data_IF_965987894193
#
_entry.id   IF_965987894193
#
_cell.length_a   1.000
_cell.length_b   1.000
_cell.length_c   1.000
_cell.angle_alpha   90.00
_cell.angle_beta   90.00
_cell.angle_gamma   90.00
#
_symmetry.space_group_name_H-M   'P 1'
#
loop_
_entity.id
_entity.type
_entity.pdbx_description
1 polymer ?
#
# COMPACT_ATOMS: atom_id res chain seq x y z
N UNK A 1 16.52 74.71 9.10
CA UNK A 1 16.07 74.48 7.44
C UNK A 1 14.75 74.24 7.42
N UNK A 2 14.55 74.79 6.77
CA UNK A 2 12.62 75.07 5.96
C UNK A 2 11.94 73.67 6.02
N UNK A 3 10.79 73.66 6.73
CA UNK A 3 9.75 72.59 6.57
C UNK A 3 9.57 72.13 5.29
N UNK A 4 9.84 72.80 3.82
CA UNK A 4 9.79 71.78 3.06
C UNK A 4 11.05 70.58 2.74
N UNK A 5 12.12 70.96 3.42
CA UNK A 5 13.07 70.07 3.34
C UNK A 5 12.47 68.30 4.22
N UNK A 6 12.20 68.69 5.22
CA UNK A 6 11.25 67.85 6.16
C UNK A 6 9.83 67.31 5.28
N UNK A 7 9.75 67.26 4.95
CA UNK A 7 8.40 66.95 3.59
C UNK A 7 8.74 66.07 2.54
N UNK A 8 9.83 66.91 1.91
CA UNK A 8 10.47 65.92 0.63
C UNK A 8 11.58 64.76 1.58
N UNK A 9 12.24 64.52 2.44
CA UNK A 9 12.69 63.33 3.22
C UNK A 9 11.29 62.37 3.81
N UNK A 10 9.95 62.69 3.88
CA UNK A 10 8.89 62.02 4.07
C UNK A 10 8.46 61.00 3.21
N UNK A 11 8.26 61.82 1.99
CA UNK A 11 7.64 61.33 0.50
C UNK A 11 8.68 60.33 -0.15
N UNK A 12 9.99 60.33 0.08
CA UNK A 12 11.15 59.51 -0.06
C UNK A 12 10.86 57.92 0.60
N UNK A 13 10.53 57.85 1.69
CA UNK A 13 10.34 57.66 2.95
C UNK A 13 9.10 56.52 2.63
N UNK A 14 8.06 57.23 2.39
CA UNK A 14 6.64 56.82 1.81
C UNK A 14 6.71 55.76 1.00
N UNK A 15 7.55 56.03 -0.47
CA UNK A 15 7.31 55.39 -1.17
C UNK A 15 8.55 54.11 -1.34
N UNK A 16 9.59 53.93 -0.90
CA UNK A 16 10.25 52.62 -0.31
C UNK A 16 9.73 52.04 0.52
N UNK A 17 8.76 52.33 1.50
CA UNK A 17 8.18 51.55 2.92
C UNK A 17 7.02 50.63 1.67
N UNK A 18 6.27 51.80 0.78
CA UNK A 18 5.31 51.01 0.03
C UNK A 18 5.92 49.85 -1.56
N UNK A 19 7.17 49.91 -1.51
CA UNK A 19 7.42 49.30 -2.84
C UNK A 19 7.75 47.70 -1.39
N UNK A 20 8.28 47.57 -0.55
CA UNK A 20 7.95 46.84 -0.15
C UNK A 20 6.69 45.91 0.46
N UNK A 21 5.59 46.09 0.00
CA UNK A 21 4.24 45.65 -0.27
C UNK A 21 3.95 45.12 -1.64
N UNK A 22 4.35 45.22 -2.47
CA UNK A 22 4.44 44.68 -4.01
C UNK A 22 5.07 43.06 -3.83
N UNK A 23 5.51 42.90 -3.12
CA UNK A 23 6.61 41.85 -3.77
C UNK A 23 6.79 41.12 -2.89
N UNK A 24 6.33 39.57 -2.33
CA UNK A 24 6.40 38.92 -1.38
C UNK A 24 7.78 37.54 -1.98
N UNK A 25 8.79 37.79 -1.28
CA UNK A 25 9.32 37.08 -0.54
C UNK A 25 9.54 36.42 0.42
N UNK A 26 8.99 35.18 0.15
CA UNK A 26 9.45 34.04 1.55
C UNK A 26 10.73 34.14 2.53
N UNK A 27 10.10 34.38 3.80
CA UNK A 27 11.05 33.77 4.66
C UNK A 27 10.08 34.24 6.29
N UNK A 28 9.88 33.44 7.14
CA UNK A 28 10.57 32.29 8.30
C UNK A 28 10.76 32.88 9.77
N UNK A 29 9.92 32.38 10.53
CA UNK A 29 9.28 32.77 11.97
C UNK A 29 9.68 33.89 13.30
N UNK A 30 8.83 34.19 14.13
CA UNK A 30 8.73 34.42 15.21
C UNK A 30 7.98 35.90 15.67
N UNK A 31 7.43 35.70 16.75
CA UNK A 31 7.40 35.05 18.06
C UNK A 31 5.47 34.87 19.14
N UNK A 32 5.45 34.20 19.84
CA UNK A 32 4.44 34.28 20.81
C UNK A 32 3.40 34.45 20.85
N UNK A 33 2.26 34.32 21.04
CA UNK A 33 1.48 34.07 22.62
C UNK A 33 0.09 33.03 21.79
N UNK A 34 0.09 32.59 22.78
CA UNK A 34 -1.05 31.67 23.81
C UNK A 34 -2.06 30.77 22.36
N UNK A 35 -1.43 29.61 22.11
CA UNK A 35 -3.00 28.92 21.93
C UNK A 35 -1.59 26.90 21.95
N UNK A 36 -2.08 26.27 22.81
CA UNK A 36 -1.82 25.40 22.78
C UNK A 36 -2.77 23.94 21.71
N UNK A 37 -2.18 24.92 20.31
CA UNK A 37 -2.51 24.12 19.44
C UNK A 37 -1.53 22.84 19.20
N UNK A 38 -1.37 21.92 19.39
CA UNK A 38 -0.33 20.80 19.20
C UNK A 38 -0.92 20.30 17.67
N UNK A 39 -0.76 20.89 17.01
CA UNK A 39 -0.51 20.58 15.09
C UNK A 39 0.22 18.87 15.32
N UNK A 40 -0.91 18.10 15.48
CA UNK A 40 -0.99 16.29 15.22
C UNK A 40 -0.37 16.27 13.82
N UNK A 41 0.10 15.94 13.14
CA UNK A 41 0.19 15.14 11.56
C UNK A 41 0.05 13.75 11.45
N UNK A 42 -0.73 13.81 10.85
CA UNK A 42 -2.05 12.69 10.68
C UNK A 42 -0.86 11.32 10.62
N UNK A 43 -1.55 10.11 10.91
CA UNK A 43 -0.41 8.88 10.99
C UNK A 43 -0.71 8.10 9.98
N UNK A 44 -0.25 7.34 9.34
CA UNK A 44 -0.28 6.04 8.30
C UNK A 44 -0.05 4.82 9.20
N UNK A 45 -1.21 3.63 9.23
CA UNK A 45 -0.93 2.72 10.03
C UNK A 45 -2.04 1.62 9.16
N UNK A 46 -1.30 0.57 8.89
CA UNK A 46 -1.59 -0.38 7.66
C UNK A 46 -1.48 -1.52 8.62
N UNK A 47 -2.51 -1.97 9.43
CA UNK A 47 -2.19 -3.65 10.14
C UNK A 47 -3.28 -4.49 9.44
N UNK A 48 -2.39 -5.79 9.02
CA UNK A 48 -3.05 -6.77 8.27
C UNK A 48 -2.96 -7.46 9.01
N UNK A 49 -3.97 -8.35 9.51
CA UNK A 49 -3.51 -10.45 9.37
C UNK A 49 -4.14 -11.16 8.66
N UNK A 50 -3.63 -12.36 8.31
CA UNK A 50 -2.15 -12.38 9.49
C UNK A 50 -1.03 -11.97 8.55
N UNK A 51 -0.26 -11.52 9.95
CA UNK A 51 1.17 -10.87 9.75
C UNK A 51 1.99 -11.77 9.46
N UNK A 52 1.65 -12.87 8.79
CA UNK A 52 2.77 -13.98 9.19
C UNK A 52 3.10 -14.62 7.49
N UNK A 53 4.20 -15.21 7.46
CA UNK A 53 4.71 -16.04 7.07
C UNK A 53 3.70 -17.21 6.85
N UNK A 54 2.94 -17.23 5.38
CA UNK A 54 1.97 -18.62 5.45
C UNK A 54 2.88 -19.84 4.81
N UNK A 55 3.39 -20.67 5.52
CA UNK A 55 3.03 -21.94 4.82
C UNK A 55 2.13 -23.12 4.55
N UNK A 56 2.91 -23.52 2.95
CA UNK A 56 1.67 -24.17 2.13
C UNK A 56 2.71 -25.56 2.19
N UNK A 57 1.92 -26.35 2.70
CA UNK A 57 2.46 -27.61 3.51
C UNK A 57 1.20 -28.82 2.92
N UNK A 58 2.19 -30.21 3.13
CA UNK A 58 1.14 -31.16 2.84
C UNK A 58 0.29 -30.90 1.86
N UNK A 59 0.63 -30.32 0.99
CA UNK A 59 -0.66 -30.72 -0.27
C UNK A 59 -0.64 -31.39 -1.44
N UNK A 60 -1.56 -31.82 -1.97
CA UNK A 60 -1.34 -32.37 -3.25
C UNK A 60 -2.15 -31.55 -4.42
N UNK A 61 -1.72 -32.06 -5.66
CA UNK A 61 -2.15 -31.78 -7.07
C UNK A 61 -3.77 -31.48 -6.97
N UNK A 62 -4.58 -30.54 -6.73
CA UNK A 62 -5.68 -30.57 -6.97
C UNK A 62 -6.35 -29.63 -5.34
N UNK A 63 -5.71 -29.54 -4.64
CA UNK A 63 -5.32 -29.29 -3.04
C UNK A 63 -6.00 -27.83 -2.93
N UNK A 64 -6.87 -27.40 -2.29
CA UNK A 64 -6.76 -25.56 -2.48
C UNK A 64 -6.87 -24.98 -0.57
N UNK A 65 -6.10 -23.93 -0.74
CA UNK A 65 -6.11 -22.92 0.57
C UNK A 65 -6.43 -21.92 0.68
N UNK A 66 -7.96 -21.43 0.94
CA UNK A 66 -8.31 -20.40 1.11
C UNK A 66 -7.68 -19.16 2.69
N UNK A 67 -7.73 -18.45 2.50
CA UNK A 67 -6.98 -17.47 3.69
C UNK A 67 -7.64 -16.43 3.09
N UNK A 68 -8.10 -15.42 4.55
CA UNK A 68 -9.28 -13.99 4.54
C UNK A 68 -7.86 -13.33 5.40
N UNK A 69 -7.99 -12.17 4.53
CA UNK A 69 -6.71 -11.31 4.82
C UNK A 69 -7.63 -9.73 5.32
N UNK A 70 -7.70 -9.27 6.62
CA UNK A 70 -8.04 -8.06 7.07
C UNK A 70 -7.28 -6.92 6.28
N UNK A 71 -7.87 -5.77 6.09
CA UNK A 71 -6.64 -4.41 5.89
C UNK A 71 -7.62 -3.55 6.81
N UNK A 72 -6.69 -2.83 8.28
CA UNK A 72 -7.24 -2.14 8.77
C UNK A 72 -6.35 -0.44 8.84
N UNK A 73 -7.06 0.57 8.40
CA UNK A 73 -6.49 1.60 8.41
C UNK A 73 -6.51 2.17 9.78
N UNK A 74 -5.39 2.12 10.73
CA UNK A 74 -5.48 2.75 12.23
C UNK A 74 -4.78 3.92 12.16
N UNK A 75 -3.89 4.13 11.18
CA UNK A 75 -3.76 5.43 11.39
C UNK A 75 -4.68 6.62 11.50
N UNK A 76 -4.58 8.09 11.12
CA UNK A 76 -5.87 9.52 11.50
C UNK A 76 -5.93 9.99 10.13
N UNK A 77 -5.49 9.37 8.82
CA UNK A 77 -5.37 9.57 7.24
C UNK A 77 -6.00 8.48 6.94
N UNK A 78 -6.35 9.05 5.39
CA UNK A 78 -7.19 8.11 4.48
C UNK A 78 -6.17 7.78 4.09
N UNK A 79 -6.50 6.43 3.30
CA UNK A 79 -5.30 5.46 2.60
C UNK A 79 -6.27 5.54 1.01
N UNK A 80 -4.99 5.76 0.49
CA UNK A 80 -5.84 6.32 -1.07
C UNK A 80 -5.50 4.91 -1.76
N UNK A 81 -4.08 4.21 -1.83
CA UNK A 81 -4.21 2.86 -1.96
C UNK A 81 -3.12 1.98 -1.10
N UNK A 82 -3.03 0.54 -1.82
CA UNK A 82 -2.18 -0.08 -0.67
C UNK A 82 -1.20 -1.17 -1.67
N UNK A 83 0.10 -1.00 -1.82
CA UNK A 83 0.82 -1.66 -2.65
C UNK A 83 1.22 -3.31 -1.81
N UNK A 84 1.42 -4.52 -2.61
CA UNK A 84 1.54 -5.42 -2.04
C UNK A 84 2.35 -6.31 -3.14
N UNK A 85 3.72 -6.41 -2.23
CA UNK A 85 4.72 -7.15 -3.00
C UNK A 85 4.55 -8.66 -1.78
N UNK A 86 5.05 -9.61 -2.83
CA UNK A 86 5.18 -11.29 -2.38
C UNK A 86 6.34 -11.57 -2.72
N UNK A 87 6.64 -12.26 -1.68
CA UNK A 87 8.29 -12.94 -1.85
C UNK A 87 7.83 -14.28 -1.46
N UNK A 88 8.54 -15.15 -1.57
CA UNK A 88 8.97 -16.92 -0.99
C UNK A 88 10.13 -17.69 -1.63
N UNK A 89 10.07 -18.88 -0.64
CA UNK A 89 10.79 -19.80 -0.85
C UNK A 89 10.60 -20.87 -0.33
N UNK A 90 11.29 -22.00 -1.85
CA UNK A 90 10.60 -23.04 -1.83
C UNK A 90 11.65 -23.78 -0.85
N UNK A 91 10.94 -24.96 -0.02
CA UNK A 91 11.92 -25.89 0.45
C UNK A 91 11.52 -27.03 -0.05
N UNK A 92 12.58 -27.18 -0.66
CA UNK A 92 12.71 -28.61 -1.60
C UNK A 92 13.52 -29.30 -0.79
N UNK A 93 12.60 -30.38 -0.24
CA UNK A 93 12.48 -31.62 0.81
C UNK A 93 13.83 -32.68 -0.16
N UNK A 94 13.12 -32.80 -0.91
CA UNK A 94 14.14 -34.43 -1.54
C UNK A 94 15.12 -33.84 -2.69
N UNK A 95 15.47 -32.38 -2.68
CA UNK A 95 16.49 -31.88 -3.91
C UNK A 95 16.11 -32.86 -4.94
N UNK A 96 14.75 -33.15 -5.36
CA UNK A 96 14.42 -33.41 -7.08
C UNK A 96 14.02 -32.46 -7.83
N UNK A 97 13.76 -31.30 -7.33
CA UNK A 97 13.25 -30.35 -8.15
C UNK A 97 13.62 -29.68 -9.54
N UNK A 98 15.20 -29.86 -9.48
CA UNK A 98 15.98 -29.55 -10.48
C UNK A 98 16.19 -27.78 -10.69
N UNK A 99 15.16 -28.03 -11.53
CA UNK A 99 15.17 -26.12 -12.13
C UNK A 99 13.44 -25.81 -12.41
N UNK A 100 12.84 -26.57 -11.90
CA UNK A 100 11.54 -26.90 -11.47
C UNK A 100 11.25 -25.84 -10.35
N UNK A 101 10.44 -24.71 -10.77
CA UNK A 101 10.12 -23.42 -9.03
C UNK A 101 8.48 -24.80 -8.85
N UNK A 102 8.52 -24.98 -8.10
CA UNK A 102 6.81 -25.15 -6.91
C UNK A 102 5.93 -24.07 -7.43
N UNK A 103 6.32 -22.73 -7.07
CA UNK A 103 5.38 -21.68 -7.02
C UNK A 103 4.86 -21.80 -8.25
N UNK A 104 5.63 -21.70 -9.26
CA UNK A 104 4.90 -22.04 -10.78
C UNK A 104 3.74 -23.41 -11.10
N UNK A 105 3.56 -23.78 -9.84
CA UNK A 105 2.23 -25.06 -9.85
C UNK A 105 1.59 -24.24 -8.94
N UNK A 106 1.54 -23.36 -8.28
CA UNK A 106 0.65 -22.98 -7.22
C UNK A 106 0.08 -21.41 -7.43
N UNK A 107 -1.43 -21.52 -8.31
CA UNK A 107 -2.18 -21.19 -8.74
C UNK A 107 -2.93 -20.09 -7.64
N UNK A 108 -2.60 -19.01 -7.76
CA UNK A 108 -3.27 -17.58 -6.73
C UNK A 108 -4.34 -17.19 -7.02
N UNK A 109 -5.42 -16.97 -6.65
CA UNK A 109 -6.60 -16.33 -6.60
C UNK A 109 -7.46 -15.22 -5.69
N UNK A 110 -7.19 -13.77 -6.29
CA UNK A 110 -8.00 -12.64 -5.18
C UNK A 110 -9.37 -13.04 -5.63
N UNK A 111 -9.92 -12.63 -4.11
CA UNK A 111 -11.22 -12.76 -3.89
C UNK A 111 -12.25 -11.86 -3.66
N UNK A 112 -12.76 -11.17 -3.91
CA UNK A 112 -13.39 -10.26 -2.54
C UNK A 112 -14.71 -10.64 -1.85
N UNK A 113 -14.97 -12.06 -2.27
CA UNK A 113 -15.79 -12.46 -1.07
C UNK A 113 -15.54 -14.06 -1.29
N UNK A 114 -15.86 -14.88 -0.36
CA UNK A 114 -15.44 -16.31 0.35
C UNK A 114 -16.24 -17.55 -0.86
N UNK A 115 -17.27 -16.72 -1.19
CA UNK A 115 -17.85 -17.43 -2.41
C UNK A 115 -17.35 -18.47 -3.56
N UNK A 116 -17.46 -19.75 -3.72
CA UNK A 116 -16.54 -19.95 -4.84
C UNK A 116 -16.95 -19.65 -6.15
N UNK A 117 -18.13 -19.72 -6.17
CA UNK A 117 -19.43 -19.40 -7.74
C UNK A 117 -18.84 -18.41 -8.51
N UNK A 118 -17.82 -17.21 -7.82
CA UNK A 118 -17.90 -15.79 -7.99
C UNK A 118 -16.36 -15.76 -8.65
N UNK A 119 -16.38 -14.83 -10.28
CA UNK A 119 -15.05 -15.60 -10.56
C UNK A 119 -14.08 -14.51 -9.81
N UNK A 120 -12.77 -15.23 -9.88
CA UNK A 120 -11.25 -14.63 -9.66
C UNK A 120 -11.48 -13.23 -9.82
N UNK A 121 -11.30 -12.13 -9.05
CA UNK A 121 -11.09 -10.15 -9.61
C UNK A 121 -9.76 -10.30 -10.53
N UNK A 122 -8.41 -11.51 -9.96
CA UNK A 122 -6.96 -11.36 -10.15
C UNK A 122 -7.22 -13.18 -10.29
N UNK A 123 -6.16 -13.71 -11.01
CA UNK A 123 -5.29 -15.11 -11.38
C UNK A 123 -4.22 -14.72 -11.69
N UNK A 124 -3.41 -15.63 -11.24
CA UNK A 124 -1.38 -15.68 -11.95
C UNK A 124 -1.28 -17.10 -11.24
N UNK A 125 -0.04 -17.13 -10.74
CA UNK A 125 0.53 -18.06 -10.02
C UNK A 125 1.43 -17.48 -9.51
N UNK A 126 1.80 -17.85 -8.16
CA UNK A 126 2.71 -17.52 -7.34
C UNK A 126 4.16 -16.83 -7.73
N UNK A 127 4.60 -17.46 -8.72
CA UNK A 127 5.89 -17.43 -9.47
C UNK A 127 6.06 -16.33 -10.46
N UNK A 128 4.94 -15.42 -10.80
CA UNK A 128 4.60 -14.77 -11.54
C UNK A 128 4.26 -13.75 -10.35
N UNK A 129 3.71 -13.74 -9.37
CA UNK A 129 3.12 -12.71 -8.55
C UNK A 129 4.31 -12.59 -7.86
N UNK A 130 5.51 -12.89 -7.61
CA UNK A 130 6.83 -12.48 -6.99
C UNK A 130 7.79 -11.85 -8.06
N UNK A 131 7.24 -12.15 -9.43
CA UNK A 131 8.10 -11.54 -10.27
C UNK A 131 7.46 -9.77 -11.02
N UNK A 132 6.31 -9.79 -10.51
CA UNK A 132 5.43 -8.65 -11.15
C UNK A 132 5.66 -7.86 -10.43
N UNK A 133 5.53 -6.19 -10.77
CA UNK A 133 6.08 -5.32 -10.31
C UNK A 133 4.49 -5.13 -9.19
N UNK A 134 4.82 -4.91 -7.90
CA UNK A 134 3.70 -5.22 -6.60
C UNK A 134 2.92 -3.98 -7.27
N UNK A 135 2.85 -3.13 -7.72
CA UNK A 135 1.66 -2.22 -7.84
C UNK A 135 0.58 -3.09 -8.95
N UNK A 136 0.78 -3.99 -9.95
CA UNK A 136 -0.10 -4.90 -10.55
C UNK A 136 -1.18 -5.30 -9.63
N UNK A 137 -0.68 -6.48 -8.87
CA UNK A 137 -1.77 -6.81 -8.25
C UNK A 137 -2.30 -6.23 -7.16
N UNK A 138 -2.10 -5.09 -6.89
CA UNK A 138 -2.39 -4.22 -5.87
C UNK A 138 -4.18 -2.98 -6.51
N UNK A 139 -3.05 -2.72 -7.97
CA UNK A 139 -4.29 -2.03 -9.07
C UNK A 139 -4.99 -3.12 -9.32
N UNK A 140 -5.13 -4.41 -9.55
CA UNK A 140 -6.24 -5.21 -10.07
C UNK A 140 -7.17 -5.63 -8.31
N UNK A 141 -6.51 -5.49 -7.37
CA UNK A 141 -7.30 -5.87 -5.90
C UNK A 141 -8.19 -5.08 -5.68
N UNK A 142 -6.77 -3.69 -5.39
CA UNK A 142 -7.50 -2.67 -4.57
C UNK A 142 -8.37 -1.59 -5.20
N UNK A 143 -7.53 -1.33 -6.17
CA UNK A 143 -8.28 -0.05 -7.01
C UNK A 143 -9.89 -0.24 -7.47
N UNK A 144 -9.92 -1.05 -7.84
CA UNK A 144 -11.16 -1.75 -8.43
C UNK A 144 -12.45 -1.72 -6.98
N UNK A 145 -11.94 -2.33 -6.01
CA UNK A 145 -12.62 -2.13 -4.74
C UNK A 145 -12.85 -0.68 -4.25
N UNK A 146 -11.75 0.35 -4.40
CA UNK A 146 -12.18 1.38 -3.52
C UNK A 146 -11.99 2.41 -4.45
N UNK A 147 -12.33 2.67 -5.60
CA UNK A 147 -12.60 3.45 -6.82
C UNK A 147 -13.88 4.75 -6.64
N UNK A 148 -14.64 4.32 -5.51
CA UNK A 148 -15.85 4.55 -5.31
C UNK A 148 -15.33 5.39 -4.07
N UNK A 149 -14.60 4.68 -3.13
CA UNK A 149 -14.74 5.21 -1.87
C UNK A 149 -13.86 6.28 -1.28
N UNK A 150 -12.74 6.55 -2.91
CA UNK A 150 -11.33 7.12 -2.87
C UNK A 150 -10.67 6.99 -1.60
N UNK A 151 -10.50 5.46 -1.27
CA UNK A 151 -9.99 4.68 -0.64
C UNK A 151 -10.26 3.83 0.47
N UNK A 152 -9.47 3.72 1.54
CA UNK A 152 -9.82 3.19 2.99
C UNK A 152 -9.90 4.34 3.94
N UNK A 153 -10.96 4.61 4.64
CA UNK A 153 -10.92 5.93 5.73
C UNK A 153 -10.05 5.16 6.59
N UNK A 154 -9.95 6.60 7.36
CA UNK A 154 -9.32 6.56 8.63
C UNK A 154 -10.13 5.42 9.48
N UNK A 155 -9.77 4.69 10.39
CA UNK A 155 -10.34 3.94 11.50
C UNK A 155 -10.86 2.90 10.95
N UNK A 156 -11.31 2.88 9.55
CA UNK A 156 -12.18 1.54 8.99
C UNK A 156 -11.27 0.21 8.19
N UNK A 157 -11.93 -0.52 8.42
CA UNK A 157 -11.48 -1.83 7.98
C UNK A 157 -11.82 -2.43 6.89
N UNK A 158 -11.23 -3.26 5.73
CA UNK A 158 -11.68 -4.08 4.94
C UNK A 158 -11.05 -5.62 4.53
N UNK A 159 -12.07 -6.21 3.94
CA UNK A 159 -10.97 -7.81 3.90
C UNK A 159 -11.18 -8.21 1.95
N UNK A 160 -10.49 -8.93 1.89
CA UNK A 160 -10.28 -9.83 0.43
C UNK A 160 -9.86 -11.09 1.12
N UNK A 161 -9.36 -12.22 0.48
CA UNK A 161 -9.41 -13.51 0.45
C UNK A 161 -8.75 -13.78 -0.66
N UNK A 162 -7.70 -14.79 -0.36
CA UNK A 162 -6.55 -15.47 -1.51
C UNK A 162 -6.78 -16.74 -1.05
N UNK A 163 -6.82 -17.63 -2.58
CA UNK A 163 -7.05 -18.82 -2.22
C UNK A 163 -6.15 -19.44 -3.27
N UNK A 164 -5.32 -20.54 -2.60
CA UNK A 164 -3.80 -21.09 -3.20
C UNK A 164 -4.37 -22.08 -3.37
N UNK A 165 -3.94 -22.70 -4.88
CA UNK A 165 -4.51 -23.93 -5.27
C UNK A 165 -3.10 -24.66 -6.15
N UNK A 166 -2.83 -25.85 -5.19
CA UNK A 166 -1.92 -26.53 -6.38
C UNK A 166 -2.63 -27.59 -7.81
N UNK A 167 -2.38 -26.62 -8.51
CA UNK A 167 -2.56 -26.76 -9.54
C UNK A 167 -2.57 -28.98 -10.29
N UNK A 168 -3.41 -29.14 -10.41
CA UNK A 168 -3.38 -30.76 -11.27
C UNK A 168 -3.06 -31.03 -12.50
N UNK A 169 -1.89 -30.55 -13.35
CA UNK A 169 -1.79 -30.88 -14.81
C UNK A 169 -1.78 -32.11 -15.19
N UNK A 170 -2.99 -32.87 -14.85
CA UNK A 170 -2.55 -34.51 -15.39
C UNK A 170 -1.05 -35.54 -15.69
N UNK A 171 0.31 -34.60 -15.41
CA UNK A 171 1.38 -34.97 -15.27
C UNK A 171 1.92 -35.34 -14.33
N UNK A 172 2.94 -36.08 -13.96
CA UNK A 172 4.03 -36.82 -12.55
C UNK A 172 4.57 -35.50 -11.96
N UNK A 173 4.14 -34.94 -10.74
CA UNK A 173 4.07 -33.61 -9.65
C UNK A 173 4.53 -34.51 -8.43
N UNK A 174 5.24 -35.52 -8.68
CA UNK A 174 5.48 -36.47 -7.60
C UNK A 174 7.13 -35.71 -6.86
N UNK A 175 7.66 -35.28 -7.62
CA UNK A 175 8.87 -34.00 -7.16
C UNK A 175 8.46 -33.76 -5.98
N UNK A 176 7.37 -32.80 -6.49
CA UNK A 176 7.06 -31.53 -4.99
C UNK A 176 6.11 -32.64 -3.96
N UNK A 177 6.29 -33.68 -4.38
CA UNK A 177 5.56 -34.55 -2.20
C UNK A 177 6.92 -34.24 -1.71
N UNK A 178 5.94 -33.91 -0.21
CA UNK A 178 6.62 -33.19 0.81
C UNK A 178 7.59 -31.88 0.70
N UNK A 179 7.54 -30.96 -0.29
CA UNK A 179 8.14 -29.58 -0.54
C UNK A 179 7.09 -28.68 0.00
N UNK A 180 7.33 -27.05 0.64
CA UNK A 180 6.86 -27.02 1.49
C UNK A 180 7.46 -25.05 0.62
N UNK A 181 6.01 -24.30 0.95
CA UNK A 181 6.75 -22.90 0.63
C UNK A 181 6.29 -22.08 1.44
N UNK A 182 7.61 -21.42 1.99
CA UNK A 182 7.41 -20.36 3.05
C UNK A 182 7.07 -18.67 2.01
N UNK A 183 6.16 -18.52 2.57
CA UNK A 183 6.04 -16.60 1.56
C UNK A 183 5.37 -15.94 2.32
N UNK A 184 6.26 -14.93 2.07
CA UNK A 184 6.28 -13.01 2.84
C UNK A 184 5.30 -11.91 1.91
N UNK A 185 4.59 -11.63 2.57
CA UNK A 185 4.31 -10.45 1.78
C UNK A 185 3.96 -9.28 2.76
N UNK A 186 4.58 -8.46 2.12
CA UNK A 186 4.82 -6.65 2.52
C UNK A 186 3.47 -6.04 1.81
N UNK A 187 3.14 -5.04 2.97
CA UNK A 187 1.94 -4.06 2.28
C UNK A 187 2.50 -2.77 2.39
N UNK A 188 2.24 -1.70 1.54
CA UNK A 188 2.63 -0.10 2.14
C UNK A 188 1.59 0.47 1.24
N UNK A 189 0.85 0.59 2.63
CA UNK A 189 0.00 2.03 1.62
C UNK A 189 0.31 3.25 1.52
N UNK A 190 -0.15 3.85 0.57
CA UNK A 190 0.01 5.30 0.35
C UNK A 190 -1.43 6.31 0.34
N UNK A 191 -1.29 7.79 0.69
CA UNK A 191 -1.91 8.60 1.29
C UNK A 191 -3.20 9.30 0.09
N UNK A 192 -3.88 9.78 0.57
CA UNK A 192 -4.51 10.69 -0.02
C UNK A 192 -3.78 11.93 -0.57
N UNK A 193 -3.74 12.69 -1.63
CA UNK A 193 -3.51 13.98 -1.83
C UNK A 193 -3.59 15.54 -0.88
N UNK A 194 -2.94 16.23 -0.52
CA UNK A 194 -3.20 16.99 0.79
C UNK A 194 -4.18 17.88 0.31
N UNK A 195 -4.90 18.40 0.90
CA UNK A 195 -6.05 19.37 1.17
C UNK A 195 -5.84 20.70 1.70
N UNK A 196 -6.09 21.67 0.82
CA UNK A 196 -6.16 22.92 1.79
C UNK A 196 -7.19 23.11 2.90
N UNK A 197 -6.95 23.84 3.96
CA UNK A 197 -7.83 23.27 5.23
C UNK A 197 -7.83 25.16 5.33
#
# INVERSE_FOLDING_TARGET
MSLKKKLGVGVVSAALGLSLIGGGTYAYFSDQVVSNNTLAAGTLDLTMQPTTSLNLDNLKPGDKILKKFNVKNSGTLDIKDVLMKVDYTVNDLKLDNQENDFGKHIKVQFLWDWDSAKSPIYETTLAELKSQNPEVASHKVFLSKWAETGGLKAGKMDWFWIRFIFEDNKMDQNMFQGDSIAMKMEFQANQTDGQER
#
